data_IF_086645886333
#
_entry.id   IF_086645886333
#
_cell.length_a   1.000
_cell.length_b   1.000
_cell.length_c   1.000
_cell.angle_alpha   90.00
_cell.angle_beta   90.00
_cell.angle_gamma   90.00
#
_symmetry.space_group_name_H-M   'P 1'
#
loop_
_entity.id
_entity.type
_entity.pdbx_description
1 polymer ?
#
# COMPACT_ATOMS: atom_id res chain seq x y z
N UNK A 1 20.99 -59.66 24.35
CA UNK A 1 21.61 -58.95 23.14
C UNK A 1 20.94 -58.58 22.01
N UNK A 2 20.67 -57.26 22.17
CA UNK A 2 20.42 -56.54 20.26
C UNK A 2 19.67 -56.80 19.87
N UNK A 3 18.08 -56.40 19.73
CA UNK A 3 17.77 -55.00 19.07
C UNK A 3 18.01 -54.76 17.45
N UNK A 4 16.82 -54.80 16.78
CA UNK A 4 16.42 -54.19 15.84
C UNK A 4 15.35 -54.28 15.14
N UNK A 5 13.96 -53.56 15.19
CA UNK A 5 14.07 -52.36 14.40
C UNK A 5 12.99 -52.89 12.67
N UNK A 6 11.85 -53.11 12.35
CA UNK A 6 11.07 -52.27 12.34
C UNK A 6 9.31 -52.38 12.28
N UNK A 7 8.81 -51.88 12.90
CA UNK A 7 7.76 -50.27 12.32
C UNK A 7 7.30 -50.65 11.20
N UNK A 8 6.52 -51.56 10.51
CA UNK A 8 5.07 -50.81 9.72
C UNK A 8 3.96 -51.40 10.21
N UNK A 9 3.60 -50.34 10.50
CA UNK A 9 2.24 -49.98 11.01
C UNK A 9 1.40 -48.79 9.98
N UNK A 10 0.70 -48.92 9.23
CA UNK A 10 -0.80 -48.11 8.79
C UNK A 10 -0.06 -46.61 9.34
N UNK A 11 0.01 -45.70 8.26
CA UNK A 11 -0.84 -44.27 7.84
C UNK A 11 -1.35 -44.23 6.37
N UNK A 12 -2.10 -44.52 6.46
CA UNK A 12 -3.43 -43.56 5.39
C UNK A 12 -2.81 -41.74 5.69
N UNK A 13 -2.96 -41.26 4.60
CA UNK A 13 -3.30 -39.99 4.13
C UNK A 13 -3.26 -40.00 2.59
N UNK A 14 -4.20 -40.43 1.84
CA UNK A 14 -5.71 -39.45 1.66
C UNK A 14 -4.88 -37.92 1.87
N UNK A 15 -4.84 -37.26 0.32
CA UNK A 15 -4.82 -36.06 -0.35
C UNK A 15 -5.03 -35.07 0.37
N UNK A 16 -4.11 -34.75 1.22
CA UNK A 16 -5.04 -32.92 1.06
C UNK A 16 -4.74 -32.27 0.09
N UNK A 17 -5.87 -32.37 -0.80
CA UNK A 17 -6.31 -31.43 -1.88
C UNK A 17 -6.46 -30.27 -0.62
N UNK A 18 -5.77 -29.36 -0.82
CA UNK A 18 -5.98 -28.00 -0.53
C UNK A 18 -7.07 -27.40 -1.39
N UNK A 19 -8.37 -27.48 -1.05
CA UNK A 19 -9.29 -26.39 -2.16
C UNK A 19 -8.47 -25.69 -2.65
N UNK A 20 -8.24 -24.73 -3.40
CA UNK A 20 -7.98 -23.56 -3.95
C UNK A 20 -9.40 -22.87 -3.80
N UNK A 21 -9.28 -22.07 -2.73
CA UNK A 21 -10.61 -20.85 -2.19
C UNK A 21 -10.61 -20.80 -3.95
N UNK A 22 -12.12 -20.61 -4.77
CA UNK A 22 -12.43 -20.25 -5.83
C UNK A 22 -11.75 -19.04 -6.14
N UNK A 23 -11.24 -18.42 -7.35
CA UNK A 23 -10.98 -17.10 -7.50
C UNK A 23 -12.48 -16.16 -7.37
N UNK A 24 -12.47 -15.32 -6.10
CA UNK A 24 -13.13 -14.44 -5.95
C UNK A 24 -13.43 -13.49 -6.96
N UNK A 25 -14.77 -12.85 -7.47
CA UNK A 25 -14.91 -11.59 -8.30
C UNK A 25 -14.28 -10.44 -7.98
N UNK A 26 -13.20 -9.33 -8.07
CA UNK A 26 -13.31 -8.62 -7.28
C UNK A 26 -13.92 -7.07 -7.58
N UNK A 27 -14.97 -5.93 -7.09
CA UNK A 27 -15.90 -5.27 -7.12
C UNK A 27 -15.37 -4.00 -6.75
N UNK A 28 -14.44 -2.82 -7.48
CA UNK A 28 -13.72 -1.88 -7.29
C UNK A 28 -14.98 -1.04 -6.56
N UNK A 29 -14.86 -0.20 -5.74
CA UNK A 29 -15.54 0.92 -4.96
C UNK A 29 -14.84 2.35 -4.16
N UNK A 30 -15.32 3.36 -4.75
CA UNK A 30 -14.71 4.21 -3.89
C UNK A 30 -15.32 5.14 -2.82
N UNK A 31 -14.85 5.90 -1.87
CA UNK A 31 -16.16 6.50 -0.97
C UNK A 31 -15.12 8.12 -0.90
N UNK A 32 -14.36 8.83 -0.83
CA UNK A 32 -13.81 10.13 -1.48
C UNK A 32 -13.34 10.08 -2.71
N UNK A 33 -13.95 10.56 -3.63
CA UNK A 33 -13.44 11.05 -5.32
C UNK A 33 -12.51 12.02 -4.65
N UNK A 34 -12.81 12.72 -3.68
CA UNK A 34 -11.59 13.97 -3.96
C UNK A 34 -9.92 13.25 -3.60
N UNK A 35 -9.99 12.75 -2.33
CA UNK A 35 -8.69 11.97 -1.69
C UNK A 35 -8.24 10.83 -2.71
N UNK A 36 -9.32 10.08 -3.01
CA UNK A 36 -8.61 9.18 -4.05
C UNK A 36 -8.62 9.59 -5.17
N UNK A 37 -8.51 10.62 -5.87
CA UNK A 37 -8.80 11.17 -7.46
C UNK A 37 -7.45 10.43 -7.71
N UNK A 38 -6.19 10.42 -7.20
CA UNK A 38 -5.22 9.95 -8.15
C UNK A 38 -5.14 8.28 -8.70
N UNK A 39 -6.03 7.77 -7.67
CA UNK A 39 -6.16 5.93 -7.85
C UNK A 39 -7.52 5.97 -8.55
N UNK A 40 -8.83 6.90 -8.88
CA UNK A 40 -9.57 6.91 -10.15
C UNK A 40 -9.17 7.44 -11.14
N UNK A 41 -7.68 8.32 -11.57
CA UNK A 41 -7.21 8.80 -12.76
C UNK A 41 -6.54 7.27 -13.48
N UNK A 42 -5.94 6.95 -12.30
CA UNK A 42 -5.19 5.07 -12.77
C UNK A 42 -6.13 4.16 -13.10
N UNK A 43 -7.32 4.02 -12.61
CA UNK A 43 -8.58 2.89 -12.89
C UNK A 43 -8.77 3.47 -14.70
N UNK A 44 -9.07 4.96 -14.90
CA UNK A 44 -9.40 5.16 -15.54
C UNK A 44 -8.90 5.53 -16.93
N UNK A 45 -7.10 5.02 -16.75
CA UNK A 45 -6.58 5.19 -17.83
C UNK A 45 -6.23 3.54 -18.19
N UNK A 46 -6.76 2.96 -17.28
CA UNK A 46 -6.81 1.57 -18.06
C UNK A 46 -8.11 0.75 -18.37
N UNK A 47 -9.23 1.64 -18.15
CA UNK A 47 -10.67 1.40 -18.43
C UNK A 47 -11.17 0.26 -17.66
N UNK A 48 -11.01 0.67 -16.37
CA UNK A 48 -11.43 0.26 -15.18
C UNK A 48 -12.84 0.53 -14.57
N UNK A 49 -13.93 -0.03 -14.19
CA UNK A 49 -14.99 0.72 -13.78
C UNK A 49 -14.56 0.81 -11.79
N UNK A 50 -15.05 1.49 -11.73
CA UNK A 50 -15.56 1.67 -9.43
C UNK A 50 -16.93 2.25 -9.23
N UNK A 51 -17.61 1.17 -8.67
CA UNK A 51 -19.03 2.08 -7.53
C UNK A 51 -18.54 3.06 -6.87
N UNK A 52 -19.04 4.52 -7.04
CA UNK A 52 -19.17 5.26 -5.92
C UNK A 52 -19.84 5.13 -4.66
N UNK A 53 -19.63 5.15 -3.53
CA UNK A 53 -20.23 4.48 -2.37
C UNK A 53 -19.89 5.46 -1.22
N UNK A 54 -20.43 6.40 -0.93
CA UNK A 54 -20.56 7.18 -0.38
C UNK A 54 -20.92 7.72 1.11
N UNK A 55 -21.91 7.04 1.28
CA UNK A 55 -22.84 6.46 2.57
C UNK A 55 -22.02 5.90 3.42
N UNK A 56 -22.22 5.85 5.12
CA UNK A 56 -21.74 5.17 6.09
C UNK A 56 -22.18 3.80 5.94
N UNK A 57 -23.57 3.57 5.49
CA UNK A 57 -24.36 2.36 5.16
C UNK A 57 -23.66 1.50 4.36
N UNK A 58 -22.96 1.78 2.90
CA UNK A 58 -22.19 1.23 2.12
C UNK A 58 -21.42 0.68 2.47
N UNK A 59 -20.85 0.48 3.28
CA UNK A 59 -19.80 -0.81 4.09
C UNK A 59 -20.68 -2.09 4.62
N UNK A 60 -21.65 -1.52 5.52
CA UNK A 60 -22.64 -2.28 6.20
C UNK A 60 -23.21 -3.28 5.07
N UNK A 61 -23.60 -2.66 3.80
CA UNK A 61 -24.57 -3.20 2.80
C UNK A 61 -23.43 -4.16 1.64
N UNK A 62 -21.95 -3.56 1.92
CA UNK A 62 -21.33 -4.52 0.93
C UNK A 62 -20.88 -5.88 1.51
N UNK A 63 -20.59 -5.63 2.61
CA UNK A 63 -19.98 -6.60 3.78
C UNK A 63 -21.32 -8.05 3.77
N UNK A 64 -22.57 -7.43 3.53
CA UNK A 64 -23.54 -8.03 4.07
C UNK A 64 -24.02 -8.80 2.67
N UNK A 65 -23.49 -8.18 1.27
CA UNK A 65 -23.62 -9.02 0.17
C UNK A 65 -22.75 -9.75 -0.18
N UNK A 66 -21.42 -9.83 0.28
CA UNK A 66 -19.80 -10.63 0.46
C UNK A 66 -20.33 -11.53 1.08
N UNK A 67 -21.18 -11.75 2.26
CA UNK A 67 -21.80 -12.94 2.90
C UNK A 67 -22.68 -13.71 2.46
N UNK A 68 -23.63 -12.67 1.47
CA UNK A 68 -24.71 -14.11 0.81
C UNK A 68 -24.37 -14.31 -0.15
N UNK A 69 -23.24 -13.91 -0.95
CA UNK A 69 -22.36 -14.34 -2.11
C UNK A 69 -20.80 -14.54 -2.20
N UNK A 70 -20.45 -15.77 -1.44
CA UNK A 70 -18.43 -15.79 -1.05
C UNK A 70 -18.33 -15.69 -2.30
N UNK A 71 -18.81 -15.61 -3.57
CA UNK A 71 -17.51 -15.29 -5.00
C UNK A 71 -17.68 -13.88 -4.98
N UNK A 72 -18.07 -13.09 -4.35
CA UNK A 72 -17.55 -11.74 -4.72
C UNK A 72 -16.75 -11.00 -3.45
N UNK A 73 -15.99 -9.95 -3.85
CA UNK A 73 -15.12 -9.10 -2.79
C UNK A 73 -15.41 -8.01 -3.32
N UNK A 74 -15.51 -7.17 -2.30
CA UNK A 74 -15.36 -5.49 -2.34
C UNK A 74 -14.11 -4.81 -2.16
N UNK A 75 -13.64 -4.65 -2.82
CA UNK A 75 -12.47 -4.04 -2.80
C UNK A 75 -12.26 -2.09 -2.87
N UNK A 76 -12.04 -1.64 -1.86
CA UNK A 76 -11.68 0.07 -2.29
C UNK A 76 -10.35 0.33 -3.56
N UNK A 77 -10.50 1.50 -4.06
CA UNK A 77 -9.68 1.44 -5.73
C UNK A 77 -8.25 2.38 -4.86
N UNK A 78 -8.15 2.16 -3.72
CA UNK A 78 -6.82 2.47 -2.74
C UNK A 78 -6.14 1.31 -1.65
N UNK A 79 -6.94 0.25 -1.81
CA UNK A 79 -6.51 -0.87 -1.22
C UNK A 79 -5.64 -1.61 -1.50
N UNK A 80 -5.06 -1.53 -2.46
CA UNK A 80 -4.19 -2.30 -3.36
C UNK A 80 -3.97 -1.90 -4.40
N UNK A 81 -2.45 -2.14 -4.96
CA UNK A 81 -2.09 -1.96 -6.72
C UNK A 81 -3.19 -2.90 -7.06
N UNK A 82 -3.22 -2.90 -8.30
CA UNK A 82 -4.14 -4.08 -8.88
C UNK A 82 -3.03 -4.55 -9.55
N UNK A 83 -3.06 -5.57 -10.42
CA UNK A 83 -2.41 -6.13 -11.21
C UNK A 83 -2.41 -5.67 -12.99
N UNK A 84 -3.64 -4.96 -12.99
CA UNK A 84 -3.11 -4.39 -14.15
C UNK A 84 -2.71 -2.92 -14.53
N UNK A 85 -1.85 -2.49 -12.94
CA UNK A 85 -1.41 -1.27 -12.49
C UNK A 85 0.30 -1.63 -12.59
N UNK A 86 0.48 -2.70 -12.64
CA UNK A 86 1.61 -3.57 -12.29
C UNK A 86 2.45 -3.94 -14.23
N UNK A 87 3.86 -4.14 -14.26
CA UNK A 87 4.52 -4.65 -15.60
C UNK A 87 3.87 -6.10 -15.21
N UNK A 88 4.92 -7.06 -16.14
CA UNK A 88 4.65 -8.23 -15.83
C UNK A 88 5.91 -8.58 -16.03
N UNK A 89 6.73 -7.97 -14.62
CA UNK A 89 8.35 -7.83 -14.98
C UNK A 89 8.79 -8.26 -13.42
N UNK A 90 9.52 -8.97 -13.04
CA UNK A 90 9.59 -9.08 -11.89
C UNK A 90 10.22 -7.95 -10.95
N UNK A 91 10.11 -7.32 -9.90
CA UNK A 91 11.04 -6.24 -9.06
C UNK A 91 12.17 -7.28 -8.55
N UNK A 92 13.28 -6.39 -8.75
CA UNK A 92 14.51 -7.22 -8.02
C UNK A 92 14.47 -7.11 -6.44
N UNK A 93 14.38 -8.18 -5.85
CA UNK A 93 14.44 -8.91 -4.54
C UNK A 93 15.21 -7.50 -3.37
N UNK A 94 16.30 -7.80 -3.97
CA UNK A 94 17.74 -7.75 -3.35
C UNK A 94 17.43 -5.65 -2.81
N UNK A 95 17.04 -5.21 -4.48
CA UNK A 95 16.45 -3.44 -4.63
C UNK A 95 15.42 -3.50 -3.50
N UNK A 96 13.87 -4.24 -3.40
CA UNK A 96 12.98 -3.77 -2.71
C UNK A 96 13.68 -3.64 -0.99
N UNK A 97 14.41 -5.09 -0.60
CA UNK A 97 14.78 -4.69 0.68
C UNK A 97 15.65 -3.65 0.69
N UNK A 98 16.81 -3.18 0.08
CA UNK A 98 17.48 -1.78 0.33
C UNK A 98 17.01 -0.48 0.29
N UNK A 99 15.77 -0.45 -0.63
CA UNK A 99 15.04 1.02 -0.46
C UNK A 99 13.97 0.94 0.87
N UNK A 100 13.36 -0.30 1.24
CA UNK A 100 12.63 -1.01 2.13
C UNK A 100 13.68 0.14 3.22
N UNK A 101 14.89 -0.52 3.99
CA UNK A 101 15.53 -0.12 4.72
C UNK A 101 16.25 1.41 4.50
N UNK A 102 16.33 2.27 3.46
CA UNK A 102 16.94 3.72 3.26
C UNK A 102 15.30 4.10 3.68
N UNK A 103 14.40 4.14 2.99
CA UNK A 103 13.08 4.93 3.38
C UNK A 103 12.78 4.81 4.98
N UNK A 104 12.90 3.23 5.70
CA UNK A 104 12.83 3.41 7.29
C UNK A 104 13.69 4.25 8.09
N UNK A 105 15.26 4.04 7.35
CA UNK A 105 15.90 4.99 8.03
C UNK A 105 16.07 6.47 7.94
N UNK A 106 15.38 6.71 6.63
CA UNK A 106 15.81 8.04 6.29
C UNK A 106 14.19 8.94 6.88
N UNK A 107 13.28 7.98 6.95
CA UNK A 107 11.42 8.52 7.61
C UNK A 107 11.65 8.43 9.24
N UNK A 108 13.18 7.69 10.01
CA UNK A 108 12.64 7.36 11.54
C UNK A 108 11.27 6.69 11.51
N UNK A 109 11.29 5.56 10.48
CA UNK A 109 10.20 5.05 10.42
C UNK A 109 9.89 3.31 9.95
N UNK A 110 10.57 2.68 11.42
CA UNK A 110 11.09 1.76 11.57
C UNK A 110 10.19 0.27 10.76
N UNK A 111 8.83 0.38 11.78
CA UNK A 111 7.86 -0.48 10.99
C UNK A 111 6.55 0.15 10.10
N UNK A 112 7.91 1.06 8.87
CA UNK A 112 7.13 1.41 7.86
C UNK A 112 6.55 0.28 6.90
N UNK A 113 5.88 -0.33 6.53
CA UNK A 113 5.73 -1.19 5.63
C UNK A 113 6.31 -0.68 4.10
N UNK A 114 6.79 -1.02 3.05
CA UNK A 114 7.68 -0.65 2.04
C UNK A 114 7.38 -1.89 1.12
N UNK A 115 6.57 -1.64 -0.37
CA UNK A 115 6.54 -2.46 -1.41
C UNK A 115 7.07 -1.69 -2.58
N UNK A 116 7.75 -2.25 -3.47
CA UNK A 116 8.70 -2.05 -4.35
C UNK A 116 7.85 -2.66 -6.00
N UNK A 117 7.57 -2.07 -6.81
CA UNK A 117 6.77 -2.77 -7.61
C UNK A 117 6.90 -1.53 -9.27
N UNK A 118 6.91 -2.27 -10.00
CA UNK A 118 7.09 -1.72 -11.28
C UNK A 118 5.73 -1.00 -11.76
N UNK A 119 5.59 -0.09 -11.57
CA UNK A 119 3.91 0.66 -12.33
C UNK A 119 4.43 0.80 -13.71
N UNK A 120 2.79 0.70 -14.28
CA UNK A 120 3.11 0.81 -15.94
C UNK A 120 3.03 2.50 -16.30
N UNK A 121 2.43 3.28 -15.21
CA UNK A 121 2.57 4.95 -15.09
C UNK A 121 3.78 5.34 -14.57
N UNK A 122 4.46 6.19 -15.51
CA UNK A 122 5.54 6.43 -15.23
C UNK A 122 6.13 7.92 -14.06
N UNK A 123 4.71 8.65 -14.33
CA UNK A 123 4.58 9.86 -13.67
C UNK A 123 4.12 9.50 -12.42
N UNK A 124 3.73 8.05 -11.50
CA UNK A 124 3.55 7.75 -10.64
C UNK A 124 4.79 7.55 -9.68
N UNK A 125 5.49 8.53 -8.49
CA UNK A 125 6.62 7.85 -7.93
C UNK A 125 6.39 7.18 -7.07
N UNK A 126 5.16 7.44 -5.62
CA UNK A 126 4.69 6.59 -5.03
C UNK A 126 3.62 6.75 -4.30
N UNK A 127 2.74 5.73 -4.04
CA UNK A 127 1.50 5.72 -3.55
C UNK A 127 1.33 5.31 -1.66
N UNK A 128 0.44 5.15 -1.46
CA UNK A 128 0.09 4.65 -0.10
C UNK A 128 -0.90 3.75 -0.19
N UNK A 129 -0.95 2.41 -0.02
CA UNK A 129 -2.07 1.72 -0.18
C UNK A 129 -2.50 1.16 1.40
N UNK A 130 -3.60 0.80 2.22
CA UNK A 130 -4.13 0.28 2.67
C UNK A 130 -5.07 -1.13 2.70
N UNK A 131 -5.00 -2.09 3.09
CA UNK A 131 -5.69 -3.33 2.91
C UNK A 131 -7.06 -3.48 3.24
N UNK A 132 -7.97 -3.53 2.35
CA UNK A 132 -9.69 -3.38 2.98
C UNK A 132 -9.88 -3.97 3.91
N UNK A 133 -9.27 -5.25 4.30
CA UNK A 133 -9.61 -5.64 5.81
C UNK A 133 -9.17 -4.80 6.78
N UNK A 134 -7.76 -4.23 6.84
CA UNK A 134 -7.43 -3.49 7.72
C UNK A 134 -8.66 -1.66 7.89
N UNK A 135 -8.39 -1.15 6.33
CA UNK A 135 -9.60 -0.39 6.93
C UNK A 135 -10.85 -0.87 7.42
N UNK A 136 -11.40 -1.65 6.80
CA UNK A 136 -12.84 -2.53 7.46
C UNK A 136 -12.88 -2.60 9.22
N UNK A 137 -11.72 -2.44 9.51
CA UNK A 137 -11.08 -3.22 11.16
C UNK A 137 -11.47 -1.69 11.43
N UNK A 138 -10.43 -0.72 11.17
CA UNK A 138 -10.51 0.74 11.38
C UNK A 138 -11.89 1.59 11.41
N UNK A 139 -12.65 0.92 10.50
CA UNK A 139 -14.04 1.76 10.64
C UNK A 139 -14.78 0.75 11.79
N UNK A 140 -14.63 -0.31 11.82
CA UNK A 140 -15.75 -0.97 13.13
C UNK A 140 -14.95 -0.18 13.97
N UNK A 141 -13.98 -0.41 14.70
CA UNK A 141 -12.82 0.65 15.84
C UNK A 141 -13.86 1.58 16.32
N UNK A 142 -13.54 2.60 15.15
CA UNK A 142 -14.31 4.22 15.29
C UNK A 142 -15.38 3.96 15.40
N UNK A 143 -16.63 3.13 15.24
CA UNK A 143 -17.93 3.26 14.98
C UNK A 143 -18.53 2.48 16.75
N UNK A 144 -17.47 1.37 17.05
CA UNK A 144 -17.58 1.02 18.70
C UNK A 144 -17.12 1.58 19.56
N UNK A 145 -17.11 2.80 19.12
CA UNK A 145 -16.48 3.72 20.59
C UNK A 145 -15.29 3.16 21.43
N UNK A 146 -14.23 2.70 21.71
CA UNK A 146 -13.55 2.46 22.24
C UNK A 146 -12.90 3.64 22.51
N UNK A 147 -13.25 4.92 22.85
CA UNK A 147 -12.89 6.06 23.53
C UNK A 147 -12.34 5.97 24.54
N UNK A 148 -10.97 6.34 24.29
CA UNK A 148 -9.46 5.98 25.43
C UNK A 148 -8.37 5.24 24.58
N UNK A 149 -8.30 4.73 23.49
CA UNK A 149 -7.41 3.90 22.72
C UNK A 149 -6.83 4.97 21.89
N UNK A 150 -5.95 5.31 21.52
CA UNK A 150 -4.88 6.33 20.41
C UNK A 150 -5.63 5.42 19.16
N UNK A 151 -6.20 6.42 18.21
CA UNK A 151 -6.73 5.50 16.81
C UNK A 151 -5.33 5.21 16.18
N UNK A 152 -3.82 5.63 16.62
CA UNK A 152 -3.03 5.65 15.97
C UNK A 152 -2.03 4.43 16.75
N UNK A 153 -2.35 3.91 17.76
CA UNK A 153 -2.05 2.26 18.64
C UNK A 153 -2.63 1.15 17.76
N UNK A 154 -3.83 1.43 16.79
CA UNK A 154 -4.32 0.48 15.68
C UNK A 154 -4.15 0.92 14.40
N UNK A 155 -3.24 1.81 14.74
CA UNK A 155 -2.54 2.40 12.77
C UNK A 155 -2.52 1.46 12.13
N UNK A 156 -3.32 0.98 11.44
CA UNK A 156 -3.32 -0.32 10.10
C UNK A 156 -1.90 -0.21 9.01
N UNK A 157 -1.22 -1.38 8.80
CA UNK A 157 -0.48 -1.28 7.73
C UNK A 157 -0.79 -0.47 6.70
N UNK A 158 -0.49 0.88 6.72
CA UNK A 158 -0.23 1.64 5.73
C UNK A 158 1.02 0.91 4.96
N UNK A 159 0.52 0.56 3.55
CA UNK A 159 2.17 0.17 2.42
C UNK A 159 2.44 1.29 1.66
N UNK A 160 3.84 2.02 1.87
CA UNK A 160 4.42 2.43 1.03
C UNK A 160 4.60 1.66 -0.42
N UNK A 161 4.01 1.90 -1.81
CA UNK A 161 4.45 1.62 -2.63
C UNK A 161 5.29 2.55 -3.40
N UNK A 162 6.93 2.25 -3.68
CA UNK A 162 7.33 2.94 -4.63
C UNK A 162 7.17 2.25 -5.74
N UNK A 163 7.86 3.03 -7.24
CA UNK A 163 7.60 2.95 -8.28
C UNK A 163 8.91 2.50 -8.81
N UNK A 164 9.27 1.48 -8.90
CA UNK A 164 10.67 1.26 -9.31
C UNK A 164 11.27 1.86 -11.03
N UNK A 165 10.01 2.02 -11.54
CA UNK A 165 10.31 2.84 -13.20
C UNK A 165 10.45 4.13 -13.16
N UNK A 166 10.08 5.01 -11.45
CA UNK A 166 10.46 6.40 -11.54
C UNK A 166 11.50 6.48 -11.80
N UNK A 167 12.18 7.92 -12.46
CA UNK A 167 12.88 8.32 -12.33
C UNK A 167 13.79 8.78 -11.54
N UNK A 168 12.40 9.65 -10.15
CA UNK A 168 13.18 9.83 -9.09
C UNK A 168 13.80 8.55 -8.05
N UNK A 169 12.67 7.23 -7.92
CA UNK A 169 13.63 5.99 -7.08
C UNK A 169 14.25 5.40 -7.75
N UNK A 170 14.77 5.32 -8.77
CA UNK A 170 15.93 4.95 -9.68
C UNK A 170 17.22 5.75 -8.94
N UNK A 171 17.02 6.98 -9.04
CA UNK A 171 17.83 8.53 -8.57
C UNK A 171 18.26 8.30 -6.74
N UNK A 172 17.17 7.64 -6.52
CA UNK A 172 17.70 7.30 -4.57
C UNK A 172 18.49 6.16 -5.05
N UNK A 173 17.93 5.05 -5.67
CA UNK A 173 18.94 3.74 -5.51
C UNK A 173 20.41 3.57 -6.07
N UNK A 174 20.31 4.64 -7.28
CA UNK A 174 21.76 4.93 -7.61
C UNK A 174 22.59 5.73 -6.57
N UNK A 175 22.12 6.67 -6.18
CA UNK A 175 23.02 7.49 -5.15
C UNK A 175 22.55 7.70 -3.24
N UNK A 176 22.45 6.83 -3.07
CA UNK A 176 22.43 6.19 -1.69
C UNK A 176 22.90 7.10 -0.57
N UNK A 177 24.29 7.63 -0.98
CA UNK A 177 25.05 8.35 -0.04
C UNK A 177 24.76 9.61 -0.20
N UNK A 178 23.95 10.01 -1.31
CA UNK A 178 23.63 11.77 -1.70
C UNK A 178 22.91 12.64 -0.57
N UNK A 179 22.98 13.75 -0.10
CA UNK A 179 22.61 14.35 1.09
C UNK A 179 21.42 14.64 0.68
N UNK A 180 20.84 14.47 -1.32
CA UNK A 180 19.91 15.22 -1.63
C UNK A 180 18.70 13.54 -1.21
N UNK A 181 18.99 12.26 -1.26
CA UNK A 181 18.16 11.45 -0.77
C UNK A 181 17.41 11.20 0.29
N UNK A 182 17.77 12.11 1.93
CA UNK A 182 16.90 12.16 3.03
C UNK A 182 15.77 13.17 2.22
N UNK A 183 15.75 14.06 1.49
CA UNK A 183 14.95 15.22 0.83
C UNK A 183 13.88 14.55 0.18
N UNK A 184 14.61 13.49 -0.71
CA UNK A 184 13.80 13.05 -1.85
C UNK A 184 12.77 12.08 -1.33
N UNK A 185 13.35 10.94 -0.02
CA UNK A 185 12.74 10.12 0.60
C UNK A 185 11.59 10.63 1.50
N UNK A 186 11.51 11.65 2.12
CA UNK A 186 10.77 12.36 2.50
C UNK A 186 9.65 12.99 1.86
N UNK A 187 10.05 13.62 0.81
CA UNK A 187 8.80 13.94 0.35
C UNK A 187 7.97 13.07 -0.40
N UNK A 188 8.73 11.94 -1.37
CA UNK A 188 8.09 10.77 -1.83
C UNK A 188 6.98 10.61 -0.91
N UNK A 189 7.36 10.50 0.70
CA UNK A 189 5.90 9.98 1.67
C UNK A 189 5.46 10.67 1.67
N UNK A 190 5.62 11.98 2.12
CA UNK A 190 4.68 13.14 2.35
C UNK A 190 3.55 13.16 0.83
N UNK A 191 3.80 12.91 -0.43
CA UNK A 191 3.38 12.95 -1.54
C UNK A 191 2.57 11.65 -1.68
N UNK A 192 3.11 10.46 -1.05
CA UNK A 192 2.16 9.09 -1.09
C UNK A 192 1.08 9.49 -0.21
N UNK A 193 1.32 10.08 1.12
CA UNK A 193 0.92 10.41 2.17
C UNK A 193 -0.56 11.37 1.83
N UNK A 194 -0.53 12.01 1.38
CA UNK A 194 -1.42 13.18 0.47
C UNK A 194 -2.38 12.79 0.04
N UNK A 195 -2.01 11.32 -0.72
CA UNK A 195 -3.22 11.05 -1.72
C UNK A 195 -4.22 9.77 -0.59
N UNK A 196 -3.98 9.57 0.61
CA UNK A 196 -3.94 8.59 1.69
C UNK A 196 -4.89 9.52 2.52
N UNK A 197 -4.79 10.42 3.13
CA UNK A 197 -4.90 11.34 4.23
C UNK A 197 -4.62 12.82 4.39
N UNK A 198 -5.04 14.17 4.87
CA UNK A 198 -4.87 15.14 5.16
C UNK A 198 -3.18 14.69 6.39
N UNK A 199 -2.17 15.28 5.96
CA UNK A 199 -1.44 15.51 6.58
C UNK A 199 -1.64 16.19 8.16
N UNK A 200 -0.70 15.83 9.22
CA UNK A 200 -1.05 16.70 10.47
C UNK A 200 -0.19 18.13 9.85
N UNK A 201 -1.06 19.15 11.05
CA UNK A 201 -0.58 20.52 10.47
C UNK A 201 1.28 20.65 10.87
N UNK A 202 1.49 19.41 11.81
CA UNK A 202 3.10 19.47 12.00
C UNK A 202 3.91 18.78 10.71
N UNK A 203 3.07 18.01 9.84
CA UNK A 203 3.28 17.52 8.99
C UNK A 203 3.88 17.99 7.86
N UNK A 204 2.48 18.78 7.61
CA UNK A 204 2.05 20.10 6.38
C UNK A 204 3.14 20.94 6.49
N UNK A 205 3.00 21.42 7.64
CA UNK A 205 4.10 22.81 7.89
C UNK A 205 6.03 21.87 7.36
N UNK A 206 6.13 20.77 7.57
CA UNK A 206 7.51 20.14 7.07
C UNK A 206 7.10 20.00 5.68
N UNK A 207 6.41 19.17 4.82
CA UNK A 207 6.05 19.27 4.08
C UNK A 207 6.39 20.85 2.90
N UNK A 208 5.67 21.66 3.37
CA UNK A 208 5.37 23.05 2.70
C UNK A 208 7.25 23.94 2.75
N UNK A 209 7.63 23.40 4.01
CA UNK A 209 9.08 23.84 4.00
C UNK A 209 10.26 23.33 3.37
N UNK A 210 10.13 21.76 3.57
CA UNK A 210 10.87 20.78 2.18
C UNK A 210 10.49 21.10 0.66
N UNK A 211 8.96 21.65 0.65
CA UNK A 211 8.84 21.74 -0.97
C UNK A 211 9.64 22.94 -1.33
N UNK A 212 9.80 23.92 -0.14
CA UNK A 212 10.13 25.33 -0.46
C UNK A 212 11.91 25.30 -0.78
N UNK A 213 12.72 24.41 -0.01
CA UNK A 213 13.79 24.26 -0.44
C UNK A 213 14.28 23.54 -1.43
N UNK A 214 13.51 22.51 -1.81
CA UNK A 214 13.57 21.37 -3.17
C UNK A 214 13.43 23.08 -4.23
N UNK A 215 12.43 23.75 -4.14
CA UNK A 215 12.19 25.11 -5.40
C UNK A 215 13.29 25.84 -5.35
N UNK A 216 14.16 25.70 -4.18
CA UNK A 216 15.75 26.61 -3.84
C UNK A 216 16.37 25.94 -4.71
N UNK A 217 16.53 25.01 -4.47
CA UNK A 217 17.61 23.95 -5.40
C UNK A 217 17.54 24.20 -6.49
N UNK A 218 16.28 24.33 -7.45
CA UNK A 218 16.17 24.14 -8.86
C UNK A 218 16.41 25.27 -9.69
N UNK A 219 16.18 26.75 -8.13
CA UNK A 219 16.59 27.86 -9.31
C UNK A 219 18.29 28.41 -9.02
N UNK A 220 19.05 27.53 -8.35
CA UNK A 220 20.55 27.71 -8.29
C UNK A 220 20.84 27.53 -9.50
N UNK A 221 21.23 28.88 -10.19
CA UNK A 221 20.92 28.54 -11.70
C UNK A 221 22.96 27.71 -11.96
N UNK A 222 23.44 27.74 -11.02
CA UNK A 222 25.28 26.78 -10.92
C UNK A 222 24.61 25.83 -10.12
N UNK A 223 23.86 25.22 -10.04
CA UNK A 223 23.97 23.57 -9.56
C UNK A 223 23.83 22.53 -10.95
#
# INVERSE_FOLDING_TARGET
TEETTTEEQDKENKEEDSEKEPKKTILYYVTDPVQQSQYINLFKEQGMDAVILRHNIDTAFISHLEQLNQEIRFQRIDADVTDSLKEDAETDEELAKSLTELFRKNLNKEKLEVKVEKLKNENLSAMMTLSEDSRRMQEMMKMYNMYGMDPNMFGGDETLVLNANHPLVQFVVEHQDSQKVPIICEQLYDLAMLSHKQLSPEEMTRFVNRSNEIMMMLTDINA
#
